data_IF_756523806747
#
_entry.id   IF_756523806747
#
_cell.length_a   1.000
_cell.length_b   1.000
_cell.length_c   1.000
_cell.angle_alpha   90.00
_cell.angle_beta   90.00
_cell.angle_gamma   90.00
#
_symmetry.space_group_name_H-M   'P 1'
#
loop_
_entity.id
_entity.type
_entity.pdbx_description
1 polymer ?
#
# COMPACT_ATOMS: atom_id res chain seq x y z
N UNK A 1 -18.26 91.55 -47.65
CA UNK A 1 -19.89 90.53 -47.33
C UNK A 1 -19.99 90.33 -46.11
N UNK A 2 -20.61 90.98 -45.25
CA UNK A 2 -22.09 91.20 -45.42
C UNK A 2 -22.65 90.48 -44.47
N UNK A 3 -23.26 90.26 -43.34
CA UNK A 3 -23.86 91.68 -42.61
C UNK A 3 -24.46 90.49 -41.26
N UNK A 4 -24.22 91.40 -40.16
CA UNK A 4 -24.83 91.80 -39.21
C UNK A 4 -26.18 90.68 -38.39
N UNK A 5 -25.67 89.93 -37.13
CA UNK A 5 -26.35 90.50 -35.73
C UNK A 5 -27.65 90.74 -35.33
N UNK A 6 -27.75 90.52 -34.44
CA UNK A 6 -28.94 90.93 -33.21
C UNK A 6 -29.91 89.89 -33.03
N UNK A 7 -29.50 89.35 -32.03
CA UNK A 7 -30.57 89.59 -30.06
C UNK A 7 -31.72 89.88 -29.53
N UNK A 8 -31.97 89.12 -28.73
CA UNK A 8 -32.79 88.87 -27.57
C UNK A 8 -34.06 87.87 -28.02
N UNK A 9 -34.96 87.53 -27.04
CA UNK A 9 -34.53 87.64 -25.39
C UNK A 9 -35.95 86.52 -25.04
N UNK A 10 -35.49 85.68 -23.43
CA UNK A 10 -36.45 85.17 -22.91
C UNK A 10 -38.27 84.83 -22.82
N UNK A 11 -37.77 83.33 -23.03
CA UNK A 11 -39.34 82.75 -22.60
C UNK A 11 -38.81 81.54 -22.08
N UNK A 12 -39.33 81.48 -20.37
CA UNK A 12 -39.08 80.24 -19.65
C UNK A 12 -40.47 79.44 -20.28
N UNK A 13 -40.17 78.39 -20.36
CA UNK A 13 -40.91 77.14 -20.45
C UNK A 13 -40.53 75.51 -19.66
N UNK A 14 -40.62 75.75 -18.36
CA UNK A 14 -41.26 74.48 -17.72
C UNK A 14 -41.28 73.27 -18.78
N UNK A 15 -40.56 72.70 -17.75
CA UNK A 15 -40.87 71.25 -17.62
C UNK A 15 -42.18 70.71 -17.74
N UNK A 16 -42.23 69.88 -19.13
CA UNK A 16 -43.33 68.95 -19.35
C UNK A 16 -42.14 68.40 -20.65
N UNK A 17 -41.26 67.44 -19.92
CA UNK A 17 -41.07 65.81 -20.03
C UNK A 17 -42.51 65.46 -20.73
N UNK A 18 -43.24 65.55 -21.24
CA UNK A 18 -44.34 64.30 -21.80
C UNK A 18 -43.77 63.24 -21.82
N UNK A 19 -43.22 62.56 -20.48
CA UNK A 19 -43.17 60.90 -20.55
C UNK A 19 -44.97 60.68 -21.15
N UNK A 20 -45.85 60.46 -21.78
CA UNK A 20 -47.02 60.70 -22.76
C UNK A 20 -46.85 59.04 -21.18
N UNK A 21 -47.20 59.08 -20.21
CA UNK A 21 -48.08 58.07 -19.43
C UNK A 21 -48.96 57.64 -20.46
N UNK A 22 -48.60 56.76 -21.44
CA UNK A 22 -49.13 55.45 -22.10
C UNK A 22 -49.44 54.90 -21.29
N UNK A 23 -50.22 54.62 -19.50
CA UNK A 23 -50.20 53.65 -19.17
C UNK A 23 -51.31 52.92 -19.72
N UNK A 24 -51.29 52.18 -20.62
CA UNK A 24 -51.51 51.08 -21.35
C UNK A 24 -51.58 50.03 -19.61
N UNK A 25 -52.78 49.63 -19.50
CA UNK A 25 -53.09 48.51 -18.08
C UNK A 25 -52.41 47.44 -18.34
N UNK A 26 -51.85 46.91 -16.96
CA UNK A 26 -51.11 45.36 -16.67
C UNK A 26 -51.84 44.59 -18.45
N UNK A 27 -52.95 44.30 -17.96
CA UNK A 27 -53.43 43.31 -19.68
C UNK A 27 -52.56 43.64 -20.52
N UNK A 28 -52.89 44.93 -21.36
CA UNK A 28 -52.13 45.23 -22.66
C UNK A 28 -50.80 45.11 -22.61
N UNK A 29 -49.85 45.29 -21.54
CA UNK A 29 -48.49 44.76 -21.10
C UNK A 29 -47.81 43.50 -20.99
N UNK A 30 -48.63 42.81 -20.49
CA UNK A 30 -48.47 41.25 -20.27
C UNK A 30 -48.85 40.85 -22.02
N UNK A 31 -49.96 41.05 -22.87
CA UNK A 31 -49.75 40.04 -23.87
C UNK A 31 -48.62 40.21 -24.67
N UNK A 32 -48.11 39.09 -25.50
CA UNK A 32 -47.53 38.73 -26.08
C UNK A 32 -46.42 37.74 -25.92
N UNK A 33 -45.32 37.07 -26.87
CA UNK A 33 -44.89 35.92 -26.58
C UNK A 33 -43.51 36.27 -25.18
N UNK A 34 -43.35 34.99 -24.45
CA UNK A 34 -42.14 35.49 -22.95
C UNK A 34 -41.74 34.04 -23.10
N UNK A 35 -40.31 34.01 -22.46
CA UNK A 35 -39.18 32.96 -22.45
C UNK A 35 -38.92 33.22 -21.01
N UNK A 36 -39.30 32.28 -20.55
CA UNK A 36 -39.41 31.95 -18.77
C UNK A 36 -37.62 31.54 -18.54
N UNK A 37 -36.89 32.06 -17.66
CA UNK A 37 -35.43 31.82 -17.38
C UNK A 37 -35.42 31.94 -16.03
N UNK A 38 -34.72 30.72 -15.51
CA UNK A 38 -34.74 30.51 -14.45
C UNK A 38 -33.20 30.49 -14.21
N UNK A 39 -32.73 30.69 -12.80
CA UNK A 39 -30.91 29.86 -12.86
C UNK A 39 -29.78 30.15 -14.14
N UNK A 40 -30.48 31.00 -15.02
CA UNK A 40 -29.71 31.57 -16.30
C UNK A 40 -30.10 29.80 -16.96
N UNK A 41 -30.65 29.41 -16.75
CA UNK A 41 -31.52 28.42 -18.08
C UNK A 41 -32.44 28.69 -18.41
N UNK A 42 -33.11 28.67 -19.96
CA UNK A 42 -34.72 28.74 -20.50
C UNK A 42 -35.44 27.09 -20.09
N UNK A 43 -36.17 27.59 -18.92
CA UNK A 43 -37.73 26.97 -18.79
C UNK A 43 -38.28 26.18 -19.53
N UNK A 44 -39.30 27.24 -20.35
CA UNK A 44 -40.52 27.20 -20.94
C UNK A 44 -40.55 28.65 -21.85
N UNK A 45 -41.87 28.13 -22.47
CA UNK A 45 -41.55 29.64 -23.50
C UNK A 45 -43.74 29.73 -23.87
N UNK A 46 -43.96 30.53 -23.54
CA UNK A 46 -45.60 31.35 -23.03
C UNK A 46 -46.11 32.12 -24.23
N UNK A 47 -46.95 32.04 -24.42
CA UNK A 47 -47.64 32.99 -25.38
C UNK A 47 -48.96 33.85 -24.39
N UNK A 48 -49.28 34.78 -23.79
CA UNK A 48 -50.01 35.04 -23.41
C UNK A 48 -51.11 36.41 -24.21
N UNK A 49 -52.16 35.89 -24.83
CA UNK A 49 -53.22 36.05 -25.66
C UNK A 49 -53.96 37.32 -24.67
N UNK A 50 -54.67 37.50 -25.00
CA UNK A 50 -56.07 38.92 -24.56
C UNK A 50 -57.71 37.90 -23.39
N UNK A 51 -57.62 36.78 -23.43
CA UNK A 51 -58.26 35.31 -22.79
C UNK A 51 -57.25 34.45 -22.32
N UNK A 52 -56.54 33.96 -23.57
CA UNK A 52 -55.45 32.59 -22.98
C UNK A 52 -54.31 32.92 -22.93
N UNK A 53 -53.89 31.76 -21.56
CA UNK A 53 -52.29 31.07 -21.30
C UNK A 53 -52.32 30.08 -22.74
N UNK A 54 -50.92 30.28 -23.09
CA UNK A 54 -50.19 29.48 -23.89
C UNK A 54 -49.26 28.48 -23.32
N UNK A 55 -49.08 27.52 -22.99
CA UNK A 55 -47.59 27.33 -22.68
C UNK A 55 -47.17 26.31 -24.18
N UNK A 56 -46.14 26.84 -24.89
CA UNK A 56 -45.67 26.32 -26.28
C UNK A 56 -44.76 25.26 -25.93
N UNK A 57 -44.18 25.08 -24.51
CA UNK A 57 -43.67 24.11 -24.64
C UNK A 57 -44.35 22.42 -24.11
N UNK A 58 -45.88 23.19 -24.00
CA UNK A 58 -46.40 21.56 -23.23
C UNK A 58 -47.53 21.69 -24.32
N UNK A 59 -47.72 22.33 -25.24
CA UNK A 59 -49.06 22.55 -25.67
C UNK A 59 -50.64 22.97 -25.08
N UNK A 60 -50.42 23.42 -23.88
CA UNK A 60 -50.99 23.38 -22.99
C UNK A 60 -51.43 24.79 -22.59
N UNK A 61 -52.81 25.50 -23.17
CA UNK A 61 -53.83 26.40 -23.07
C UNK A 61 -54.83 26.67 -21.82
N UNK A 62 -54.93 27.68 -21.29
CA UNK A 62 -55.44 28.29 -20.09
C UNK A 62 -55.86 29.47 -20.52
N UNK A 63 -57.26 29.74 -19.50
CA UNK A 63 -57.42 30.93 -19.08
C UNK A 63 -57.05 31.26 -17.84
N UNK A 64 -57.29 32.68 -17.80
CA UNK A 64 -55.81 33.30 -16.86
C UNK A 64 -56.53 34.54 -16.40
N UNK A 65 -56.31 34.73 -14.70
CA UNK A 65 -56.61 35.70 -13.82
C UNK A 65 -55.22 36.76 -13.45
N UNK A 66 -55.58 37.93 -14.29
CA UNK A 66 -54.45 39.02 -13.64
C UNK A 66 -54.99 40.43 -12.86
N UNK A 67 -54.27 39.91 -11.42
CA UNK A 67 -54.69 40.86 -9.85
C UNK A 67 -53.27 41.78 -10.25
N UNK A 68 -53.34 42.92 -10.28
CA UNK A 68 -53.04 44.39 -9.88
C UNK A 68 -52.57 44.08 -8.30
N UNK A 69 -51.54 44.37 -8.21
CA UNK A 69 -51.05 44.28 -6.39
C UNK A 69 -50.94 45.44 -5.78
N UNK A 70 -51.03 45.63 -4.61
CA UNK A 70 -50.50 47.12 -3.92
C UNK A 70 -49.10 47.74 -4.04
N UNK A 71 -48.36 46.89 -4.43
CA UNK A 71 -46.83 47.41 -4.79
C UNK A 71 -46.32 47.53 -6.20
N UNK A 72 -47.06 48.12 -7.13
CA UNK A 72 -46.72 47.92 -8.63
C UNK A 72 -45.98 46.20 -9.26
N UNK A 73 -46.53 45.30 -7.87
CA UNK A 73 -46.52 43.50 -8.56
C UNK A 73 -47.81 43.20 -9.04
N UNK A 74 -47.65 42.60 -9.65
CA UNK A 74 -49.39 41.36 -10.36
C UNK A 74 -48.70 40.34 -10.26
N UNK A 75 -50.16 39.89 -9.76
CA UNK A 75 -50.76 38.25 -9.57
C UNK A 75 -51.34 37.83 -10.70
N UNK A 76 -50.04 36.42 -11.68
CA UNK A 76 -51.08 36.02 -12.47
C UNK A 76 -51.32 34.58 -12.24
N UNK A 77 -52.75 34.44 -11.87
CA UNK A 77 -53.61 33.05 -11.96
C UNK A 77 -54.10 32.26 -13.12
N UNK A 78 -53.63 30.80 -13.04
CA UNK A 78 -54.06 29.92 -14.14
C UNK A 78 -55.36 29.42 -13.75
N UNK A 79 -56.56 29.18 -14.74
CA UNK A 79 -57.55 28.72 -14.33
C UNK A 79 -56.91 27.09 -15.16
N UNK A 80 -57.14 26.29 -13.61
CA UNK A 80 -57.23 25.11 -14.31
C UNK A 80 -58.37 24.09 -14.90
N UNK A 81 -58.20 23.62 -16.03
CA UNK A 81 -59.23 23.53 -17.08
C UNK A 81 -60.21 22.66 -16.98
N UNK A 82 -59.98 21.38 -15.70
CA UNK A 82 -60.28 20.40 -15.04
C UNK A 82 -61.37 20.83 -14.56
N UNK A 83 -61.17 21.57 -13.20
CA UNK A 83 -62.14 22.31 -11.95
C UNK A 83 -62.08 23.41 -11.95
N UNK A 84 -61.93 24.32 -12.90
CA UNK A 84 -62.31 25.71 -12.71
C UNK A 84 -60.93 26.80 -11.81
N UNK A 85 -60.42 26.06 -10.79
CA UNK A 85 -60.46 26.57 -9.95
C UNK A 85 -59.15 27.19 -10.07
N UNK A 86 -58.86 28.55 -9.67
CA UNK A 86 -57.56 29.53 -9.86
C UNK A 86 -56.56 29.07 -9.32
N UNK A 87 -55.62 28.47 -10.50
CA UNK A 87 -54.29 28.71 -9.59
C UNK A 87 -53.24 29.19 -9.44
N UNK A 88 -52.53 30.22 -8.50
CA UNK A 88 -51.55 31.29 -8.45
C UNK A 88 -50.41 30.20 -9.50
N UNK A 89 -49.88 31.19 -10.49
CA UNK A 89 -48.97 31.05 -11.52
C UNK A 89 -47.66 31.90 -10.49
N UNK A 90 -47.53 32.80 -11.00
CA UNK A 90 -46.01 33.82 -10.43
C UNK A 90 -47.09 35.13 -9.77
N UNK A 91 -45.97 35.68 -8.99
CA UNK A 91 -46.13 37.23 -8.35
C UNK A 91 -45.19 38.09 -8.96
N UNK A 92 -45.00 39.17 -10.11
CA UNK A 92 -44.23 39.81 -10.10
C UNK A 92 -44.26 41.11 -11.01
N UNK A 93 -43.20 41.79 -11.22
CA UNK A 93 -43.64 43.28 -11.74
C UNK A 93 -42.38 43.56 -13.02
N UNK A 94 -43.00 44.03 -13.84
CA UNK A 94 -42.24 44.31 -15.02
C UNK A 94 -40.91 46.17 -14.83
N UNK A 95 -39.67 44.90 -14.94
CA UNK A 95 -38.44 45.40 -15.23
C UNK A 95 -37.75 46.50 -16.43
N UNK A 96 -38.31 46.14 -17.24
CA UNK A 96 -39.26 46.85 -18.69
C UNK A 96 -40.09 46.57 -19.22
N UNK A 97 -40.44 46.93 -20.79
CA UNK A 97 -41.68 46.55 -21.64
C UNK A 97 -41.58 44.95 -22.23
N UNK A 98 -40.10 44.75 -22.25
CA UNK A 98 -39.57 43.19 -22.49
C UNK A 98 -39.46 42.43 -21.47
N UNK A 99 -39.10 42.42 -20.13
CA UNK A 99 -38.84 41.90 -18.99
C UNK A 99 -39.57 42.07 -18.16
N UNK A 100 -40.23 40.82 -17.31
CA UNK A 100 -40.97 40.73 -16.33
C UNK A 100 -39.77 39.77 -14.89
N UNK A 101 -39.73 40.35 -13.92
CA UNK A 101 -39.10 39.95 -12.61
C UNK A 101 -39.94 39.36 -11.63
N UNK A 102 -39.42 37.75 -11.53
CA UNK A 102 -40.64 36.90 -10.66
C UNK A 102 -40.54 37.43 -9.34
N UNK A 103 -41.07 37.88 -8.49
CA UNK A 103 -40.88 38.02 -7.18
C UNK A 103 -41.24 36.61 -6.57
N UNK A 104 -42.23 35.92 -6.91
CA UNK A 104 -42.29 34.64 -6.52
C UNK A 104 -43.37 33.74 -7.29
N UNK A 105 -42.54 32.84 -7.20
CA UNK A 105 -43.15 31.13 -8.36
C UNK A 105 -43.98 30.48 -7.02
N UNK A 106 -45.06 30.50 -6.95
CA UNK A 106 -46.31 29.31 -6.37
C UNK A 106 -45.70 28.19 -6.55
N UNK A 107 -45.12 27.25 -5.31
CA UNK A 107 -44.81 26.05 -5.51
C UNK A 107 -43.38 25.29 -4.94
N UNK A 108 -42.55 26.33 -5.92
CA UNK A 108 -41.05 26.01 -5.27
C UNK A 108 -40.85 27.46 -4.96
N UNK A 109 -39.32 27.27 -4.04
CA UNK A 109 -38.59 28.63 -4.48
C UNK A 109 -37.51 28.54 -5.46
N UNK A 110 -37.97 29.05 -6.26
CA UNK A 110 -36.84 29.47 -7.49
C UNK A 110 -36.24 30.87 -7.44
N UNK A 111 -34.95 30.74 -7.13
CA UNK A 111 -33.95 32.31 -7.33
C UNK A 111 -33.98 33.02 -8.84
N UNK A 112 -34.15 34.09 -8.78
CA UNK A 112 -33.59 34.49 -10.10
C UNK A 112 -34.73 34.03 -11.60
N UNK A 113 -35.99 33.98 -11.39
CA UNK A 113 -36.52 33.99 -12.07
C UNK A 113 -37.15 35.28 -12.54
N UNK A 114 -37.17 35.24 -14.09
CA UNK A 114 -38.04 35.95 -15.22
C UNK A 114 -38.53 35.57 -16.42
N UNK A 115 -39.03 36.64 -17.01
CA UNK A 115 -39.52 36.45 -18.34
C UNK A 115 -39.39 37.18 -19.12
N UNK A 116 -38.67 36.97 -20.33
CA UNK A 116 -38.36 37.95 -21.25
C UNK A 116 -39.09 37.81 -22.15
N UNK A 117 -39.65 38.68 -23.40
CA UNK A 117 -39.96 38.90 -24.05
C UNK A 117 -39.19 38.74 -25.37
N UNK A 118 -39.88 37.58 -26.27
CA UNK A 118 -39.18 37.08 -27.45
C UNK A 118 -40.29 37.22 -29.17
N UNK A 119 -39.97 38.03 -29.88
CA UNK A 119 -40.73 38.20 -31.25
C UNK A 119 -41.46 36.98 -31.55
N UNK A 120 -39.91 35.79 -31.88
CA UNK A 120 -40.40 34.56 -32.14
C UNK A 120 -39.96 33.25 -31.41
N UNK A 121 -41.36 32.45 -30.93
CA UNK A 121 -40.93 31.14 -30.15
C UNK A 121 -40.20 29.98 -30.95
N UNK A 122 -40.38 29.90 -32.06
CA UNK A 122 -39.72 28.79 -32.62
C UNK A 122 -38.63 28.91 -33.15
N UNK A 123 -37.86 30.70 -33.13
CA UNK A 123 -36.68 30.72 -33.77
C UNK A 123 -35.80 30.63 -32.26
N UNK A 124 -36.65 31.31 -30.91
CA UNK A 124 -35.53 31.04 -30.10
C UNK A 124 -35.30 29.69 -29.25
N UNK A 125 -36.51 28.59 -29.35
CA UNK A 125 -36.45 27.21 -28.97
C UNK A 125 -35.56 27.03 -30.18
N UNK A 126 -35.48 27.07 -31.43
CA UNK A 126 -34.04 26.54 -31.88
C UNK A 126 -32.63 26.80 -31.51
N UNK A 127 -32.56 27.88 -31.24
CA UNK A 127 -31.42 28.35 -30.74
C UNK A 127 -30.71 27.86 -29.31
N UNK A 128 -32.22 27.83 -28.59
CA UNK A 128 -31.37 27.12 -27.43
C UNK A 128 -31.07 25.74 -27.06
N UNK A 129 -32.38 24.71 -28.08
CA UNK A 129 -31.75 23.67 -28.25
C UNK A 129 -30.34 23.39 -29.21
N UNK A 130 -29.94 24.31 -29.89
CA UNK A 130 -28.50 23.73 -30.58
C UNK A 130 -27.34 24.41 -29.34
N UNK A 131 -28.14 25.42 -28.68
CA UNK A 131 -26.72 25.97 -27.70
C UNK A 131 -26.47 24.65 -26.77
N UNK A 132 -27.84 23.71 -26.12
CA UNK A 132 -27.44 22.94 -25.27
C UNK A 132 -27.12 21.85 -26.27
N UNK A 133 -27.04 21.20 -27.31
CA UNK A 133 -26.02 20.32 -28.13
C UNK A 133 -25.31 20.39 -28.08
N UNK A 134 -24.55 22.00 -28.18
CA UNK A 134 -23.50 21.93 -28.10
C UNK A 134 -22.57 21.95 -27.40
N UNK A 135 -23.40 22.16 -25.80
CA UNK A 135 -22.62 22.37 -24.47
C UNK A 135 -22.47 20.80 -24.21
N UNK A 136 -23.51 19.54 -24.86
CA UNK A 136 -23.73 18.27 -24.13
C UNK A 136 -22.34 17.59 -24.57
N UNK A 137 -22.31 17.55 -25.99
CA UNK A 137 -20.67 17.69 -26.90
C UNK A 137 -19.66 18.09 -26.09
N UNK A 138 -19.85 19.16 -25.73
CA UNK A 138 -18.54 19.40 -25.20
C UNK A 138 -18.03 18.74 -23.99
N UNK A 139 -18.90 18.45 -22.87
CA UNK A 139 -19.22 17.33 -21.91
C UNK A 139 -18.66 16.23 -22.44
N UNK A 140 -19.56 15.22 -23.24
CA UNK A 140 -19.03 14.43 -23.44
C UNK A 140 -17.77 14.18 -23.87
N UNK A 141 -17.17 14.87 -24.96
CA UNK A 141 -15.86 15.08 -25.15
C UNK A 141 -14.43 14.47 -23.54
N UNK A 142 -14.96 15.49 -22.71
CA UNK A 142 -14.21 15.86 -21.18
C UNK A 142 -14.02 14.46 -20.68
N UNK A 143 -15.80 13.57 -21.01
CA UNK A 143 -15.33 12.67 -19.80
C UNK A 143 -14.47 11.34 -20.34
N UNK A 144 -14.63 11.25 -21.96
CA UNK A 144 -14.18 10.46 -22.64
C UNK A 144 -12.38 10.57 -22.20
N UNK A 145 -12.25 11.74 -21.92
CA UNK A 145 -10.60 12.05 -22.02
C UNK A 145 -9.86 11.78 -20.74
N UNK A 146 -11.21 11.87 -19.50
CA UNK A 146 -10.82 11.87 -18.33
C UNK A 146 -10.67 9.96 -17.78
N UNK A 147 -11.50 9.36 -18.90
CA UNK A 147 -11.28 7.87 -18.36
C UNK A 147 -10.38 7.30 -19.33
N UNK A 148 -10.01 8.28 -20.07
CA UNK A 148 -8.43 7.33 -20.93
C UNK A 148 -7.56 7.63 -20.07
N UNK A 149 -7.23 8.42 -19.59
CA UNK A 149 -6.15 8.87 -18.08
C UNK A 149 -6.18 8.09 -17.46
N UNK A 150 -6.98 8.25 -16.95
CA UNK A 150 -7.40 7.36 -15.43
C UNK A 150 -6.74 5.48 -15.58
N UNK A 151 -7.52 5.04 -16.97
CA UNK A 151 -7.05 3.20 -17.07
C UNK A 151 -5.64 3.70 -17.59
N UNK A 152 -4.96 4.26 -18.08
CA UNK A 152 -3.01 4.92 -18.04
C UNK A 152 -2.58 4.85 -16.54
N UNK A 153 -2.89 5.50 -15.53
CA UNK A 153 -2.60 5.99 -14.40
C UNK A 153 -2.73 4.51 -13.59
N UNK A 154 -4.11 3.56 -13.90
CA UNK A 154 -4.34 2.83 -13.25
C UNK A 154 -3.21 1.04 -13.58
N UNK A 155 -2.87 1.45 -15.11
CA UNK A 155 -2.06 0.21 -15.29
C UNK A 155 -0.45 0.40 -15.42
N UNK A 156 -0.05 1.74 -14.92
CA UNK A 156 0.68 1.99 -14.48
C UNK A 156 1.11 1.60 -13.27
N UNK A 157 0.36 1.91 -12.23
CA UNK A 157 0.42 1.15 -10.68
C UNK A 157 0.51 -0.06 -10.84
N UNK A 158 0.25 -0.71 -11.60
CA UNK A 158 -0.02 -2.17 -11.59
C UNK A 158 1.11 -2.63 -11.99
N UNK A 159 1.42 -1.87 -12.72
CA UNK A 159 3.31 -2.57 -13.50
C UNK A 159 4.16 -2.33 -12.48
N UNK A 160 3.98 -1.29 -11.95
CA UNK A 160 5.17 -0.66 -10.90
C UNK A 160 4.95 -1.63 -9.56
N UNK A 161 3.89 -2.08 -9.05
CA UNK A 161 3.61 -2.92 -7.99
C UNK A 161 4.20 -4.05 -8.21
N UNK A 162 4.39 -4.58 -9.09
CA UNK A 162 4.72 -6.07 -9.60
C UNK A 162 6.39 -6.07 -9.84
N UNK A 163 6.91 -4.68 -10.24
CA UNK A 163 8.14 -4.93 -10.34
C UNK A 163 8.99 -4.72 -8.69
N UNK A 164 7.95 -4.16 -7.87
CA UNK A 164 8.41 -3.86 -6.63
C UNK A 164 7.94 -5.66 -5.81
N UNK A 165 7.09 -6.05 -5.62
CA UNK A 165 7.13 -7.49 -5.12
C UNK A 165 8.10 -7.94 -5.68
N UNK A 166 8.65 -8.22 -6.88
CA UNK A 166 9.62 -8.82 -7.21
C UNK A 166 10.82 -8.91 -7.00
N UNK A 167 11.52 -7.68 -7.10
CA UNK A 167 12.57 -7.03 -6.57
C UNK A 167 12.37 -7.48 -4.70
N UNK A 168 11.49 -7.31 -3.73
CA UNK A 168 11.23 -7.56 -2.46
C UNK A 168 11.82 -9.23 -2.24
N UNK A 169 10.86 -10.09 -2.98
CA UNK A 169 11.48 -11.53 -3.31
C UNK A 169 12.89 -11.98 -3.12
N UNK A 170 13.56 -11.18 -4.28
CA UNK A 170 14.87 -11.76 -5.01
C UNK A 170 15.60 -11.12 -3.45
N UNK A 171 15.42 -10.54 -3.12
CA UNK A 171 16.20 -9.61 -1.83
C UNK A 171 16.31 -10.77 -0.47
N UNK A 172 15.13 -10.88 -0.50
CA UNK A 172 15.08 -11.59 1.05
C UNK A 172 15.36 -13.65 0.89
N UNK A 173 15.44 -14.01 -0.62
CA UNK A 173 16.27 -15.70 -1.00
C UNK A 173 17.55 -15.05 -0.87
N UNK A 174 18.02 -13.99 -1.70
CA UNK A 174 19.47 -13.62 -1.75
C UNK A 174 20.29 -13.43 0.09
N UNK A 175 19.54 -12.82 0.88
CA UNK A 175 20.09 -12.49 2.51
C UNK A 175 20.16 -14.30 3.35
N UNK A 176 19.41 -14.71 2.61
CA UNK A 176 18.88 -16.41 3.36
C UNK A 176 19.58 -17.16 2.82
N UNK A 177 20.49 -16.98 2.08
CA UNK A 177 21.58 -17.69 0.86
C UNK A 177 22.20 -17.28 1.54
N UNK A 178 22.89 -16.33 1.91
CA UNK A 178 23.76 -15.40 2.29
C UNK A 178 24.36 -15.70 3.79
N UNK A 179 23.38 -16.01 4.70
CA UNK A 179 23.76 -16.37 5.94
C UNK A 179 23.33 -17.75 5.79
N UNK A 180 23.17 -18.40 5.46
CA UNK A 180 22.91 -20.05 5.74
C UNK A 180 24.32 -20.56 4.83
N UNK A 181 24.91 -19.66 3.49
CA UNK A 181 26.35 -19.99 3.48
C UNK A 181 27.30 -19.51 4.11
N UNK A 182 27.29 -18.92 4.93
CA UNK A 182 28.32 -18.48 6.02
C UNK A 182 28.22 -19.35 7.08
N UNK A 183 27.63 -19.93 7.33
CA UNK A 183 27.06 -21.05 8.20
C UNK A 183 27.57 -22.27 8.07
N UNK A 184 27.54 -22.24 6.99
CA UNK A 184 28.34 -23.86 6.28
C UNK A 184 29.43 -23.95 6.05
N UNK A 185 30.18 -22.75 6.43
CA UNK A 185 31.65 -22.71 6.10
C UNK A 185 32.09 -22.66 7.26
N UNK A 186 31.29 -21.97 8.42
CA UNK A 186 32.24 -21.98 10.09
C UNK A 186 32.11 -23.63 9.86
N UNK A 187 31.17 -24.04 9.47
CA UNK A 187 30.89 -25.55 10.17
C UNK A 187 32.21 -26.91 9.62
N UNK A 188 32.52 -26.23 8.40
CA UNK A 188 33.69 -26.41 7.26
C UNK A 188 35.10 -26.08 8.30
N UNK A 189 35.35 -25.03 8.63
CA UNK A 189 36.08 -24.96 9.43
C UNK A 189 36.51 -25.18 10.76
N UNK A 190 35.31 -25.56 11.81
CA UNK A 190 35.35 -26.44 12.81
C UNK A 190 35.29 -27.57 12.98
N UNK A 191 35.53 -28.35 11.59
CA UNK A 191 35.75 -29.57 11.81
C UNK A 191 34.51 -30.65 11.36
N UNK A 192 32.94 -29.67 11.17
CA UNK A 192 31.97 -30.82 11.18
C UNK A 192 31.29 -30.60 9.76
N UNK A 193 32.26 -31.56 9.51
CA UNK A 193 31.92 -31.77 7.70
C UNK A 193 30.43 -32.90 7.92
N UNK A 194 29.96 -33.57 8.54
CA UNK A 194 28.56 -34.22 8.70
C UNK A 194 27.15 -32.94 8.51
N UNK A 195 27.16 -32.40 9.35
CA UNK A 195 26.90 -31.33 9.92
C UNK A 195 26.54 -30.13 8.64
N UNK A 196 27.93 -29.42 8.19
CA UNK A 196 28.21 -28.90 6.90
C UNK A 196 27.47 -29.70 5.83
N UNK A 197 27.48 -31.21 5.14
CA UNK A 197 26.41 -31.55 4.36
C UNK A 197 25.50 -31.59 4.76
N UNK A 198 25.01 -32.06 5.36
CA UNK A 198 23.53 -32.01 6.00
C UNK A 198 22.36 -30.35 5.73
N UNK A 199 23.18 -29.16 5.99
CA UNK A 199 23.05 -28.15 6.06
C UNK A 199 22.54 -27.77 4.48
N UNK A 200 24.11 -27.94 3.46
CA UNK A 200 24.19 -27.64 2.44
C UNK A 200 23.03 -28.61 1.62
N UNK A 201 22.89 -29.66 1.56
CA UNK A 201 21.42 -30.69 1.34
C UNK A 201 20.22 -29.87 1.82
N UNK A 202 19.91 -29.07 3.29
CA UNK A 202 18.87 -28.36 3.27
C UNK A 202 18.76 -27.16 2.23
N UNK A 203 19.95 -26.40 2.19
CA UNK A 203 19.77 -25.51 1.57
C UNK A 203 19.53 -25.34 0.11
N UNK A 204 20.40 -26.25 -1.02
CA UNK A 204 19.85 -26.62 -1.88
C UNK A 204 18.66 -27.30 -2.59
N UNK A 205 17.42 -28.02 -1.24
CA UNK A 205 16.10 -27.91 -1.35
C UNK A 205 15.53 -26.38 -1.42
N UNK A 206 16.03 -25.81 -0.28
CA UNK A 206 15.27 -24.35 -0.57
C UNK A 206 15.37 -23.53 -1.22
N UNK A 207 16.66 -22.72 -1.83
CA UNK A 207 16.80 -22.19 -3.06
C UNK A 207 16.25 -23.49 -4.24
N UNK A 208 15.40 -21.88 -4.85
CA UNK A 208 15.03 -22.01 -6.64
C UNK A 208 15.75 -21.60 -7.47
N UNK A 209 16.42 -20.43 -7.31
CA UNK A 209 17.43 -19.42 -8.14
C UNK A 209 18.40 -20.96 -8.85
N UNK A 210 18.60 -20.82 -9.92
CA UNK A 210 19.75 -21.38 -11.16
C UNK A 210 21.04 -20.48 -10.55
N UNK A 211 21.01 -19.49 -9.95
CA UNK A 211 22.56 -18.27 -9.58
C UNK A 211 22.99 -19.11 -8.67
N UNK A 212 22.53 -19.53 -7.62
CA UNK A 212 23.11 -20.00 -6.54
C UNK A 212 24.08 -21.35 -6.70
N UNK A 213 23.40 -22.46 -7.59
CA UNK A 213 24.10 -23.98 -8.01
C UNK A 213 26.05 -23.81 -8.17
N UNK A 214 26.45 -22.78 -8.96
CA UNK A 214 27.92 -22.77 -8.58
C UNK A 214 28.39 -22.59 -7.40
N UNK A 215 28.43 -21.59 -6.20
CA UNK A 215 28.03 -21.63 -5.01
C UNK A 215 27.85 -22.92 -3.89
N UNK A 216 26.69 -23.52 -4.60
CA UNK A 216 26.46 -25.31 -3.69
C UNK A 216 27.70 -25.70 -4.24
N UNK A 217 27.46 -26.00 -5.53
CA UNK A 217 29.00 -26.45 -5.83
C UNK A 217 30.08 -26.78 -5.00
N UNK A 218 30.63 -25.43 -5.48
CA UNK A 218 31.74 -24.97 -4.80
C UNK A 218 31.77 -25.37 -2.87
N UNK A 219 31.02 -25.47 -2.22
CA UNK A 219 30.21 -25.58 -1.12
C UNK A 219 30.85 -27.31 -1.11
N UNK A 220 30.15 -28.33 -1.70
CA UNK A 220 29.85 -29.21 -1.42
C UNK A 220 31.62 -30.06 -1.63
N UNK A 221 32.64 -28.95 -3.28
CA UNK A 221 33.45 -29.48 -3.15
C UNK A 221 34.61 -29.50 -1.99
N UNK A 222 34.46 -27.64 -1.02
CA UNK A 222 35.60 -27.60 -0.17
C UNK A 222 35.13 -28.49 1.12
N UNK A 223 33.49 -29.36 1.47
CA UNK A 223 33.49 -30.01 2.48
C UNK A 223 33.94 -31.40 1.72
N UNK A 224 33.96 -32.06 0.49
CA UNK A 224 34.49 -33.37 -0.06
C UNK A 224 36.83 -33.11 0.12
N UNK A 225 36.61 -32.42 -0.20
CA UNK A 225 38.29 -31.89 0.03
C UNK A 225 38.68 -31.82 1.14
N UNK A 226 38.17 -31.16 2.24
CA UNK A 226 38.30 -31.13 3.74
C UNK A 226 38.52 -32.50 3.83
N UNK A 227 36.88 -33.59 3.75
CA UNK A 227 37.35 -34.67 4.47
C UNK A 227 38.42 -35.60 3.89
N UNK A 228 38.85 -35.21 2.52
CA UNK A 228 40.12 -36.13 1.86
C UNK A 228 41.57 -35.90 2.77
N UNK A 229 41.62 -34.24 2.87
CA UNK A 229 42.51 -33.57 3.40
C UNK A 229 42.84 -34.27 5.34
N UNK A 230 41.49 -34.52 5.71
CA UNK A 230 41.84 -34.97 7.30
C UNK A 230 42.08 -36.83 7.34
N UNK A 231 41.77 -37.30 5.77
CA UNK A 231 41.78 -38.69 5.76
C UNK A 231 43.12 -38.53 5.53
N UNK A 232 43.96 -37.63 4.98
CA UNK A 232 45.15 -37.74 4.81
C UNK A 232 46.58 -37.49 6.13
N UNK A 233 45.62 -36.79 6.87
CA UNK A 233 46.21 -35.93 8.34
C UNK A 233 46.26 -37.75 8.92
N UNK A 234 44.78 -38.37 8.74
CA UNK A 234 44.56 -39.68 10.12
C UNK A 234 45.68 -40.53 9.29
N UNK A 235 46.10 -40.67 8.14
CA UNK A 235 47.28 -41.95 7.59
C UNK A 235 48.47 -41.56 8.05
N UNK A 236 48.73 -39.93 8.26
CA UNK A 236 50.39 -39.66 8.29
C UNK A 236 50.23 -38.58 8.76
N UNK A 237 49.92 -38.46 10.53
CA UNK A 237 49.74 -37.00 10.87
C UNK A 237 51.17 -36.84 11.30
N UNK A 238 51.78 -35.05 11.28
CA UNK A 238 52.55 -34.81 11.29
C UNK A 238 52.50 -33.82 12.73
N UNK A 239 52.53 -33.75 13.92
CA UNK A 239 51.93 -33.60 15.00
C UNK A 239 53.41 -32.29 15.19
N UNK A 240 53.11 -30.83 15.16
CA UNK A 240 54.14 -29.61 15.70
C UNK A 240 54.30 -29.83 17.40
N UNK A 241 53.13 -30.27 17.89
CA UNK A 241 52.99 -29.92 19.54
C UNK A 241 52.17 -30.93 20.02
N UNK A 242 52.19 -31.49 21.44
CA UNK A 242 51.34 -32.69 22.03
C UNK A 242 49.97 -31.64 21.96
N UNK A 243 49.93 -30.82 22.21
CA UNK A 243 48.12 -30.19 21.45
C UNK A 243 47.76 -30.51 20.39
N UNK A 244 48.28 -30.40 19.58
CA UNK A 244 47.79 -30.64 18.25
C UNK A 244 47.91 -31.86 17.98
N UNK A 245 48.68 -33.11 18.55
CA UNK A 245 48.36 -34.49 18.46
C UNK A 245 47.25 -35.05 19.11
N UNK A 246 46.80 -34.28 20.46
CA UNK A 246 45.63 -34.68 21.21
C UNK A 246 44.42 -34.15 20.44
N UNK A 247 44.38 -32.71 20.02
CA UNK A 247 43.01 -32.54 19.27
C UNK A 247 42.87 -33.16 18.72
N UNK A 248 43.80 -33.43 17.89
CA UNK A 248 43.49 -34.55 16.30
C UNK A 248 42.52 -35.65 16.76
N UNK A 249 43.41 -36.70 18.07
CA UNK A 249 43.27 -37.79 18.67
C UNK A 249 41.34 -37.51 18.95
N UNK A 250 41.31 -36.18 19.93
CA UNK A 250 39.72 -35.86 20.02
C UNK A 250 38.93 -35.31 18.52
N UNK A 251 39.18 -34.62 17.91
CA UNK A 251 38.56 -34.75 16.38
C UNK A 251 38.33 -36.38 15.92
N UNK A 252 39.28 -37.28 15.59
CA UNK A 252 38.91 -38.48 15.17
C UNK A 252 37.79 -39.22 15.93
N UNK A 253 37.41 -39.26 17.36
CA UNK A 253 36.66 -39.51 18.09
C UNK A 253 35.19 -39.05 17.95
N UNK A 254 35.25 -37.56 17.27
CA UNK A 254 33.71 -36.96 17.06
C UNK A 254 33.75 -37.55 15.85
N UNK A 255 34.24 -37.46 14.73
CA UNK A 255 34.61 -38.20 13.55
C UNK A 255 34.03 -39.49 13.18
N UNK A 256 34.26 -40.47 13.98
CA UNK A 256 33.99 -41.83 14.32
C UNK A 256 32.70 -42.01 14.85
N UNK A 257 32.25 -41.06 15.88
CA UNK A 257 30.78 -40.94 15.92
C UNK A 257 29.73 -40.35 14.99
N UNK A 258 30.09 -39.38 13.82
CA UNK A 258 29.51 -38.63 13.12
C UNK A 258 29.31 -39.44 12.02
N UNK A 259 30.52 -40.56 11.46
CA UNK A 259 30.03 -41.05 10.69
C UNK A 259 29.66 -42.55 10.69
N UNK A 260 29.60 -43.27 12.16
CA UNK A 260 28.45 -44.31 12.30
C UNK A 260 26.97 -43.92 12.13
N UNK A 261 26.89 -42.66 12.64
CA UNK A 261 25.42 -42.04 12.44
C UNK A 261 24.93 -41.36 11.52
N UNK A 262 25.67 -41.13 10.52
CA UNK A 262 25.78 -40.62 9.22
C UNK A 262 24.72 -39.05 9.34
N UNK A 263 25.41 -38.33 10.90
CA UNK A 263 24.85 -37.26 11.28
C UNK A 263 23.38 -37.25 12.14
N UNK A 264 22.72 -38.50 11.97
CA UNK A 264 21.62 -39.29 12.56
C UNK A 264 22.34 -39.42 13.57
N UNK A 265 22.20 -39.02 14.67
CA UNK A 265 22.83 -39.33 16.13
C UNK A 265 21.35 -39.54 17.14
N UNK A 266 20.85 -40.54 17.19
CA UNK A 266 19.70 -40.71 18.04
C UNK A 266 20.35 -40.71 19.62
N UNK A 267 19.24 -40.85 20.48
CA UNK A 267 18.85 -40.88 21.89
C UNK A 267 19.80 -42.10 21.96
N UNK A 268 20.92 -41.78 23.22
CA UNK A 268 21.58 -43.11 23.20
C UNK A 268 23.46 -43.40 22.66
N UNK A 269 23.32 -42.87 21.24
CA UNK A 269 23.96 -43.45 20.55
C UNK A 269 25.22 -42.53 21.25
N UNK A 270 25.55 -41.78 21.27
CA UNK A 270 27.03 -40.95 21.92
C UNK A 270 27.74 -41.97 23.48
N UNK A 271 26.15 -42.46 24.43
CA UNK A 271 27.13 -43.30 25.80
C UNK A 271 27.80 -44.36 24.86
N UNK A 272 27.93 -44.48 23.79
CA UNK A 272 29.00 -46.50 23.60
C UNK A 272 29.98 -45.19 23.00
N UNK A 273 30.49 -44.45 23.48
CA UNK A 273 31.70 -43.77 23.05
C UNK A 273 32.33 -43.02 24.85
N UNK A 274 31.71 -43.21 25.05
CA UNK A 274 32.52 -43.08 26.69
C UNK A 274 33.68 -43.55 27.25
N UNK A 275 34.00 -44.88 26.84
CA UNK A 275 35.42 -45.55 27.28
C UNK A 275 36.18 -44.86 26.36
N UNK A 276 35.92 -45.07 25.56
CA UNK A 276 36.81 -43.65 24.21
C UNK A 276 37.51 -42.69 24.51
N UNK A 277 36.22 -41.77 24.95
CA UNK A 277 36.29 -40.54 25.82
C UNK A 277 37.27 -40.46 27.21
N UNK A 278 36.93 -41.42 27.68
CA UNK A 278 37.56 -41.55 29.33
C UNK A 278 39.05 -42.04 29.36
N UNK A 279 39.10 -42.81 28.00
CA UNK A 279 40.54 -43.25 27.53
C UNK A 279 41.67 -41.86 27.27
N UNK A 280 40.74 -41.28 26.37
CA UNK A 280 41.50 -40.04 26.00
C UNK A 280 42.14 -39.05 26.76
N UNK A 281 41.10 -38.85 27.79
CA UNK A 281 40.99 -38.11 28.75
C UNK A 281 42.48 -38.30 29.79
N UNK A 282 41.90 -39.72 30.24
CA UNK A 282 43.00 -40.34 30.86
C UNK A 282 44.62 -39.82 30.41
N UNK A 283 44.57 -40.34 28.83
CA UNK A 283 45.81 -40.11 28.59
C UNK A 283 46.40 -38.54 28.66
N UNK A 284 45.39 -38.15 28.29
CA UNK A 284 45.51 -36.37 28.63
C UNK A 284 46.13 -35.99 29.27
N UNK A 285 45.55 -36.51 31.24
CA UNK A 285 45.79 -36.45 32.03
C UNK A 285 47.23 -36.50 32.52
N UNK A 286 47.40 -38.10 32.09
CA UNK A 286 48.96 -38.37 32.38
C UNK A 286 49.61 -37.17 31.66
N UNK A 287 49.83 -37.31 30.64
CA UNK A 287 50.72 -35.88 29.75
C UNK A 287 50.83 -35.03 30.75
N UNK A 288 49.69 -34.10 30.85
CA UNK A 288 50.24 -33.24 32.30
C UNK A 288 50.63 -33.06 33.24
N UNK A 289 50.38 -34.67 33.59
CA UNK A 289 50.82 -34.81 35.06
C UNK A 289 52.67 -34.69 35.26
N UNK A 290 52.96 -35.28 34.05
CA UNK A 290 54.41 -35.36 33.79
C UNK A 290 54.62 -34.22 32.67
N UNK A 291 54.32 -33.52 32.35
CA UNK A 291 54.69 -32.05 31.38
C UNK A 291 54.47 -31.02 32.49
N UNK A 292 53.92 -30.52 33.59
CA UNK A 292 53.04 -29.20 33.99
C UNK A 292 53.88 -28.88 35.34
N UNK A 293 53.99 -27.72 35.52
CA UNK A 293 54.92 -27.43 37.10
C UNK A 293 54.14 -28.20 38.33
N UNK A 294 54.65 -29.03 39.12
CA UNK A 294 53.55 -29.16 40.26
C UNK A 294 53.08 -28.60 40.88
N UNK A 295 53.35 -27.41 41.14
CA UNK A 295 52.15 -26.25 41.71
C UNK A 295 50.73 -26.39 40.94
N UNK A 296 51.14 -26.19 39.69
CA UNK A 296 49.89 -25.95 39.10
C UNK A 296 48.96 -26.99 38.46
N UNK A 297 49.79 -28.18 38.70
CA UNK A 297 49.35 -29.53 38.50
C UNK A 297 48.32 -29.87 39.66
N UNK A 298 48.91 -30.05 41.11
CA UNK A 298 48.27 -29.87 42.05
C UNK A 298 46.64 -28.70 42.36
N UNK A 299 46.93 -27.73 41.66
CA UNK A 299 45.70 -26.89 41.48
C UNK A 299 44.54 -27.57 40.21
N UNK A 300 45.09 -27.88 39.20
CA UNK A 300 44.32 -29.05 38.58
C UNK A 300 43.71 -30.13 38.94
N UNK A 301 44.83 -30.41 39.27
CA UNK A 301 44.32 -32.06 39.94
C UNK A 301 43.06 -31.86 41.30
N UNK A 302 42.78 -31.07 42.02
CA UNK A 302 41.72 -30.15 42.95
C UNK A 302 40.72 -29.86 41.82
N UNK A 303 40.54 -29.09 41.18
CA UNK A 303 39.34 -29.12 39.80
C UNK A 303 39.03 -29.95 39.11
N UNK A 304 39.71 -31.10 38.48
CA UNK A 304 39.69 -32.41 38.33
C UNK A 304 39.00 -33.22 39.51
N UNK A 305 39.06 -33.08 40.48
CA UNK A 305 38.51 -33.79 41.58
C UNK A 305 36.96 -33.37 41.60
N UNK A 306 36.94 -32.13 41.37
CA UNK A 306 35.77 -31.54 41.61
C UNK A 306 34.92 -31.50 40.74
N UNK A 307 35.15 -31.82 39.66
CA UNK A 307 34.69 -32.20 37.83
C UNK A 307 34.32 -33.59 38.33
N UNK A 308 35.19 -34.21 38.72
CA UNK A 308 34.60 -35.86 38.55
C UNK A 308 33.69 -36.09 39.59
N UNK A 309 33.83 -35.02 40.85
CA UNK A 309 32.30 -35.45 41.07
C UNK A 309 31.00 -34.78 41.20
N UNK A 310 31.68 -33.76 40.65
CA UNK A 310 30.01 -33.22 40.50
C UNK A 310 29.54 -33.98 38.90
N UNK A 311 30.29 -34.49 37.90
CA UNK A 311 30.09 -35.46 36.74
C UNK A 311 29.11 -36.88 37.66
N UNK A 312 29.94 -37.29 38.26
CA UNK A 312 29.45 -38.56 38.94
C UNK A 312 28.07 -38.46 39.73
N UNK A 313 27.68 -37.27 40.69
CA UNK A 313 26.47 -36.86 41.08
C UNK A 313 25.35 -36.08 40.15
N UNK A 314 25.51 -36.09 38.92
CA UNK A 314 25.13 -35.54 38.21
C UNK A 314 24.12 -36.64 37.18
N UNK A 315 25.56 -37.77 36.99
CA UNK A 315 25.14 -38.90 36.24
C UNK A 315 24.09 -40.26 37.06
N UNK A 316 24.33 -39.74 38.59
CA UNK A 316 23.83 -40.48 39.52
C UNK A 316 22.17 -40.23 39.26
N UNK A 317 21.73 -38.93 38.82
CA UNK A 317 20.91 -38.47 39.11
C UNK A 317 19.42 -38.97 38.21
N UNK A 318 20.34 -38.78 37.02
CA UNK A 318 20.36 -38.82 35.47
C UNK A 318 20.31 -40.51 34.99
N UNK A 319 20.41 -41.07 36.01
CA UNK A 319 21.02 -42.92 35.50
C UNK A 319 19.45 -43.40 35.09
N UNK A 320 18.20 -43.14 35.09
CA UNK A 320 17.03 -43.87 34.58
C UNK A 320 16.83 -42.85 33.45
N UNK A 321 17.33 -42.10 33.29
CA UNK A 321 16.99 -41.19 31.31
C UNK A 321 17.83 -41.99 30.66
N UNK A 322 17.28 -41.68 29.79
CA UNK A 322 17.00 -43.08 28.10
C UNK A 322 18.39 -42.10 27.46
N UNK A 323 19.03 -41.21 27.45
CA UNK A 323 20.11 -40.15 27.56
C UNK A 323 21.02 -40.34 28.48
N UNK A 324 21.35 -40.62 29.98
CA UNK A 324 21.80 -40.53 30.48
C UNK A 324 23.56 -40.67 30.50
N UNK A 325 23.83 -41.47 29.93
CA UNK A 325 25.16 -41.98 29.19
C UNK A 325 25.64 -41.04 27.81
N UNK A 326 24.33 -40.27 27.29
CA UNK A 326 25.17 -39.23 26.40
C UNK A 326 25.45 -38.20 26.82
N UNK A 327 24.72 -37.50 27.85
CA UNK A 327 25.23 -36.65 28.95
C UNK A 327 26.41 -36.98 29.51
N UNK A 328 26.77 -38.12 30.25
CA UNK A 328 28.04 -38.41 30.71
C UNK A 328 29.22 -38.59 29.68
N UNK A 329 29.07 -39.03 28.55
CA UNK A 329 30.28 -38.95 27.25
C UNK A 329 30.46 -37.23 26.88
N UNK A 330 29.73 -36.48 26.72
CA UNK A 330 29.31 -35.04 26.19
C UNK A 330 30.16 -34.35 27.71
N UNK A 331 29.73 -34.51 28.55
CA UNK A 331 30.72 -33.99 29.58
C UNK A 331 32.09 -34.39 29.68
N UNK A 332 32.62 -35.69 29.72
CA UNK A 332 33.92 -35.94 29.54
C UNK A 332 34.16 -35.58 28.38
N UNK A 333 33.66 -35.64 26.74
CA UNK A 333 34.45 -34.92 26.06
C UNK A 333 34.78 -33.49 26.11
N UNK A 334 33.80 -32.75 26.38
CA UNK A 334 34.37 -31.29 26.96
C UNK A 334 35.30 -31.10 28.04
N UNK A 335 35.40 -31.89 28.57
CA UNK A 335 36.78 -31.74 29.85
C UNK A 335 37.99 -32.36 28.91
N UNK A 336 37.48 -33.28 28.30
CA UNK A 336 39.03 -33.80 27.77
C UNK A 336 39.67 -32.41 26.73
N UNK A 337 38.71 -31.57 25.70
CA UNK A 337 38.86 -30.55 24.80
C UNK A 337 39.52 -29.19 25.97
N UNK A 338 39.04 -29.09 27.21
CA UNK A 338 39.04 -27.94 27.92
C UNK A 338 40.79 -28.36 28.13
N UNK A 339 41.10 -29.23 28.92
CA UNK A 339 42.20 -29.78 29.25
C UNK A 339 43.46 -29.72 27.90
N UNK A 340 43.25 -30.03 26.89
CA UNK A 340 43.93 -30.23 25.91
C UNK A 340 43.66 -28.63 25.53
N UNK A 341 43.14 -27.54 25.41
CA UNK A 341 43.07 -26.10 24.85
C UNK A 341 43.99 -25.37 25.46
N UNK A 342 43.61 -25.61 27.06
CA UNK A 342 44.24 -24.64 28.09
C UNK A 342 45.75 -25.00 28.75
N UNK A 343 45.90 -26.40 28.55
CA UNK A 343 46.68 -27.43 29.56
C UNK A 343 48.09 -27.40 28.55
N UNK A 344 47.75 -28.32 27.29
CA UNK A 344 49.17 -28.94 26.61
C UNK A 344 49.97 -28.42 25.49
N UNK A 345 49.89 -27.02 25.79
CA UNK A 345 50.64 -26.17 25.26
C UNK A 345 51.70 -24.95 26.13
N UNK A 346 51.60 -25.52 27.58
CA UNK A 346 52.55 -24.84 28.45
C UNK A 346 53.65 -25.44 28.59
#
# INVERSE_FOLDING_TARGET
MLCKKLVSLFTIFIAVLFLTACGGSIEKKIIGSWKAVADGKTGQYIEIGEERLINRSESISAEYILTETQSDTFMLEIINPEDGIPIPFFEGYFESKDEIKVVKMMGESIDNAEFIRVENIEEEQEKDKKAQEAEEKKRNSKDNESQKEQKRQAKQADDTQKETETAEIINDELERFTAASEYIMELIDQGRLGEAKGRLNLLSKSITSQEHNSSLRAMDDMIESAKYEREQERISPNYSSLKEEYAHKARMLDEDIEQKYKGDVGIGAYGDYLDDWDGLLNEVWGVLADSMPKDKFDQLKQEQINWVQEKDANYEKARGEIDAKDRLTNTTRERTYYLIENYLDL
#
